data_IF_368584847293
#
_entry.id   IF_368584847293
#
_cell.length_a   1.000
_cell.length_b   1.000
_cell.length_c   1.000
_cell.angle_alpha   90.00
_cell.angle_beta   90.00
_cell.angle_gamma   90.00
#
_symmetry.space_group_name_H-M   'P 1'
#
loop_
_entity.id
_entity.type
_entity.pdbx_description
1 polymer ?
#
# COMPACT_ATOMS: atom_id res chain seq x y z
N UNK A 1 4.61 -3.97 -21.31
CA UNK A 1 5.00 -4.45 -20.38
C UNK A 1 5.14 -3.57 -18.93
N UNK A 2 4.14 -3.00 -18.31
CA UNK A 2 4.31 -2.38 -17.25
C UNK A 2 5.69 -2.10 -16.27
N UNK A 3 6.07 -0.81 -16.32
CA UNK A 3 7.28 -0.68 -15.56
C UNK A 3 6.55 -0.75 -14.05
N UNK A 4 7.69 -1.44 -13.52
CA UNK A 4 7.49 -1.84 -11.78
C UNK A 4 7.49 -0.70 -11.23
N UNK A 5 6.35 -0.23 -10.53
CA UNK A 5 6.00 1.23 -9.37
C UNK A 5 6.36 0.68 -8.18
N UNK A 6 6.79 1.80 -7.10
CA UNK A 6 6.43 1.49 -6.10
C UNK A 6 5.17 1.34 -5.64
N UNK A 7 4.92 0.17 -4.33
CA UNK A 7 4.16 -0.29 -3.87
C UNK A 7 3.31 0.73 -3.25
N UNK A 8 4.06 1.78 -2.36
CA UNK A 8 3.67 3.60 -2.17
C UNK A 8 2.72 4.42 -3.05
N UNK A 9 3.49 4.20 -4.28
CA UNK A 9 2.43 4.76 -5.68
C UNK A 9 1.22 3.99 -5.70
N UNK A 10 1.40 2.70 -5.74
CA UNK A 10 0.40 2.07 -6.21
C UNK A 10 -0.59 2.15 -5.23
N UNK A 11 -0.42 2.36 -4.21
CA UNK A 11 -1.71 2.07 -3.45
C UNK A 11 -2.62 3.18 -3.20
N UNK A 12 -1.24 4.56 -3.12
CA UNK A 12 -2.32 6.36 -3.50
C UNK A 12 -2.83 5.58 -5.18
N UNK A 13 -2.79 5.40 -6.00
CA UNK A 13 -3.79 5.46 -6.96
C UNK A 13 -4.42 4.26 -7.10
N UNK A 14 -4.80 3.10 -6.57
CA UNK A 14 -6.22 2.47 -5.92
C UNK A 14 -6.66 2.45 -5.36
N UNK A 15 -6.28 3.15 -3.91
CA UNK A 15 -7.10 3.69 -3.09
C UNK A 15 -7.28 5.01 -2.81
N UNK A 16 -6.70 6.18 -3.35
CA UNK A 16 -6.87 7.34 -3.10
C UNK A 16 -6.52 7.72 -2.22
N UNK A 17 -5.27 7.57 -0.96
CA UNK A 17 -5.26 8.08 0.04
C UNK A 17 -3.61 9.05 -0.21
N UNK A 18 -3.34 9.66 0.91
CA UNK A 18 -2.52 10.29 0.54
C UNK A 18 -1.33 9.45 0.98
N UNK A 19 0.12 9.87 0.34
CA UNK A 19 1.79 9.15 0.48
C UNK A 19 2.09 8.42 1.87
N UNK A 20 1.26 9.30 2.97
CA UNK A 20 2.05 8.79 4.30
C UNK A 20 0.80 7.91 4.82
N UNK A 21 -0.33 8.17 4.43
CA UNK A 21 -1.30 6.82 4.99
C UNK A 21 -0.97 5.53 4.09
N UNK A 22 -0.62 5.62 2.33
CA UNK A 22 -0.17 4.18 1.74
C UNK A 22 1.36 3.79 2.86
N UNK A 23 2.48 4.78 3.16
CA UNK A 23 3.43 3.87 3.77
C UNK A 23 2.99 3.19 5.03
N UNK A 24 2.08 4.36 5.74
CA UNK A 24 1.48 3.54 6.87
C UNK A 24 0.43 2.25 7.17
N UNK A 25 0.21 1.94 5.89
CA UNK A 25 -1.03 1.11 5.85
C UNK A 25 -0.13 -0.35 5.40
N UNK A 26 1.17 -0.54 4.55
CA UNK A 26 1.96 -0.79 4.30
C UNK A 26 2.79 -1.40 5.15
N UNK A 27 3.50 -0.70 5.79
CA UNK A 27 4.33 -0.57 7.57
C UNK A 27 3.25 -1.93 8.38
N UNK A 28 1.94 -0.67 8.59
CA UNK A 28 1.09 -1.89 9.07
C UNK A 28 0.80 -3.43 8.46
N UNK A 29 1.39 -3.76 7.83
CA UNK A 29 0.65 -5.37 7.11
C UNK A 29 -0.40 -4.67 6.91
N UNK A 30 -1.50 -3.75 6.45
CA UNK A 30 -2.44 -4.14 5.66
C UNK A 30 -2.53 -4.13 4.12
N UNK A 31 -1.27 -4.28 3.33
CA UNK A 31 -1.46 -4.18 2.24
C UNK A 31 -0.87 -5.89 1.80
N UNK A 32 -1.24 -6.11 1.00
CA UNK A 32 -1.49 -8.02 0.15
C UNK A 32 -0.38 -7.29 -1.08
N UNK A 33 0.23 -8.07 -1.34
CA UNK A 33 0.89 -8.31 -2.79
C UNK A 33 0.75 -9.83 -3.45
N UNK A 34 -0.08 -10.12 -4.26
CA UNK A 34 -0.73 -11.13 -4.77
C UNK A 34 -1.01 -12.48 -3.55
N UNK A 35 -1.12 -11.69 -2.36
CA UNK A 35 -1.69 -12.73 -1.31
C UNK A 35 -0.42 -12.45 -0.29
N UNK A 36 0.59 -12.20 -0.54
CA UNK A 36 1.53 -12.00 0.28
C UNK A 36 1.58 -10.86 1.16
N UNK A 37 1.87 -10.57 2.26
CA UNK A 37 1.56 -8.82 2.78
C UNK A 37 3.30 -8.69 3.14
N UNK A 38 2.96 -7.46 2.34
CA UNK A 38 4.42 -6.81 2.04
C UNK A 38 4.33 -5.71 2.66
N UNK A 39 5.51 -5.56 3.83
CA UNK A 39 5.76 -4.25 4.84
C UNK A 39 6.35 -3.22 4.20
N UNK A 40 7.10 -3.02 2.79
CA UNK A 40 7.94 -2.37 2.55
C UNK A 40 7.37 -1.03 1.24
N UNK A 41 7.11 0.34 1.54
CA UNK A 41 6.51 1.26 0.85
C UNK A 41 7.80 1.26 -0.34
N UNK A 42 8.78 1.15 -0.19
CA UNK A 42 9.94 0.86 -1.91
C UNK A 42 9.59 0.06 -2.63
N UNK A 43 8.70 -1.32 -1.95
CA UNK A 43 8.79 -2.61 -2.67
C UNK A 43 7.92 -2.48 -4.09
N UNK A 44 9.00 -3.07 -5.75
CA UNK A 44 8.22 -2.95 -6.78
C UNK A 44 7.33 -3.70 -7.40
N UNK A 45 6.25 -3.10 -7.37
CA UNK A 45 5.04 -4.00 -8.06
C UNK A 45 4.82 -3.26 -9.40
N UNK A 46 5.36 -4.81 -10.45
CA UNK A 46 4.71 -4.72 -11.86
C UNK A 46 3.23 -4.88 -12.35
N UNK A 47 3.04 -5.90 -12.61
CA UNK A 47 1.84 -6.85 -12.85
C UNK A 47 1.15 -7.65 -11.66
N UNK A 48 1.95 -7.38 -10.30
CA UNK A 48 1.29 -7.80 -9.11
C UNK A 48 -0.13 -7.43 -8.83
N UNK A 49 -1.14 -8.39 -7.93
CA UNK A 49 -1.91 -7.93 -7.61
C UNK A 49 -1.83 -6.99 -6.49
N UNK A 50 -2.39 -6.17 -6.23
CA UNK A 50 -2.40 -4.97 -4.64
C UNK A 50 -3.77 -5.16 -4.17
N UNK A 51 -3.85 -5.16 -3.09
CA UNK A 51 -5.04 -4.99 -2.53
C UNK A 51 -4.81 -4.89 -0.70
N UNK A 52 -5.86 -3.72 -0.48
CA UNK A 52 -5.69 -3.62 0.81
C UNK A 52 -6.89 -3.80 1.86
N UNK A 53 -6.41 -4.06 2.91
CA UNK A 53 -7.47 -4.98 4.02
C UNK A 53 -8.88 -3.86 4.33
N UNK A 54 -9.83 -4.56 3.91
CA UNK A 54 -11.23 -3.75 4.39
C UNK A 54 -11.36 -3.08 5.33
N UNK A 55 -10.44 -3.10 6.63
CA UNK A 55 -10.59 -2.51 8.02
C UNK A 55 -8.82 -1.76 8.07
N UNK A 56 -8.41 -1.16 7.57
CA UNK A 56 -7.26 -0.21 8.25
C UNK A 56 -7.91 0.77 8.80
N UNK A 57 -7.16 0.99 9.77
CA UNK A 57 -7.79 2.10 10.65
C UNK A 57 -6.41 2.54 11.15
N UNK A 58 -6.58 3.90 10.09
CA UNK A 58 -5.43 4.90 9.96
C UNK A 58 -5.33 5.37 11.51
N UNK A 59 -3.67 5.69 12.17
CA UNK A 59 -3.63 5.82 13.61
C UNK A 59 -4.83 7.37 13.55
N UNK A 60 -4.99 7.45 14.53
CA UNK A 60 -5.65 8.29 15.19
C UNK A 60 -5.07 9.70 15.17
N UNK A 61 -5.24 10.50 14.27
CA UNK A 61 -4.33 11.92 14.37
C UNK A 61 -4.72 12.77 15.52
N UNK A 62 -3.97 12.54 16.43
CA UNK A 62 -4.27 13.09 17.86
C UNK A 62 -4.38 14.54 17.43
N UNK A 63 -5.07 15.75 17.39
CA UNK A 63 -4.93 17.20 17.50
C UNK A 63 -4.34 17.54 18.53
#
# INVERSE_FOLDING_TARGET
>A
MTDPIRLSKRLIELVGCSRREAELFIEGGWVTVDGEVIDEPQFKVGAQTVALAPRPRPPRRSL
#
